data_IF_444976853126
#
_entry.id   IF_444976853126
#
_cell.length_a   1.000
_cell.length_b   1.000
_cell.length_c   1.000
_cell.angle_alpha   90.00
_cell.angle_beta   90.00
_cell.angle_gamma   90.00
#
_symmetry.space_group_name_H-M   'P 1'
#
loop_
_entity.id
_entity.type
_entity.pdbx_description
1 polymer ?
#
# COMPACT_ATOMS: atom_id res chain seq x y z
N UNK A 1 -3.35 -18.75 -0.72
CA UNK A 1 -2.48 -17.54 0.03
C UNK A 1 -4.24 -16.61 -0.05
N UNK A 2 -4.66 -15.77 0.80
CA UNK A 2 -5.93 -14.76 0.82
C UNK A 2 -5.44 -13.95 0.23
N UNK A 3 -6.15 -13.03 -0.29
CA UNK A 3 -5.90 -11.80 -1.59
C UNK A 3 -6.13 -10.86 -0.16
N UNK A 4 -5.59 -9.40 -0.15
CA UNK A 4 -5.96 -8.09 0.06
C UNK A 4 -7.19 -7.42 -0.63
N UNK A 5 -8.02 -6.91 0.29
CA UNK A 5 -9.16 -7.00 -0.19
C UNK A 5 -8.73 -4.99 -0.49
N UNK A 6 -9.48 -4.61 -1.10
CA UNK A 6 -9.23 -2.82 -1.73
C UNK A 6 -10.96 -2.41 -1.92
N UNK A 7 -10.87 -1.15 -1.83
CA UNK A 7 -11.94 -0.30 -1.79
C UNK A 7 -11.38 1.03 -2.08
N UNK A 8 -11.90 1.56 -3.82
CA UNK A 8 -11.37 2.84 -3.95
C UNK A 8 -12.09 3.91 -3.33
N UNK A 9 -12.00 4.49 -2.33
CA UNK A 9 -12.80 5.72 -2.02
C UNK A 9 -12.91 6.89 -2.80
N UNK A 10 -11.92 7.44 -3.29
CA UNK A 10 -12.12 8.62 -4.00
C UNK A 10 -10.62 7.94 -5.51
N UNK A 11 -11.26 8.77 -6.57
CA UNK A 11 -10.56 8.51 -7.84
C UNK A 11 -11.20 9.78 -8.53
N UNK A 12 -10.07 10.72 -8.71
CA UNK A 12 -10.53 11.94 -9.02
C UNK A 12 -9.10 12.63 -10.10
N UNK A 13 -9.00 13.64 -10.80
CA UNK A 13 -8.11 14.06 -12.02
C UNK A 13 -6.36 13.79 -11.00
N UNK A 14 -6.58 14.09 -9.83
CA UNK A 14 -5.52 14.69 -9.03
C UNK A 14 -4.91 13.14 -8.07
N UNK A 15 -5.88 12.47 -7.46
CA UNK A 15 -5.75 11.35 -7.09
C UNK A 15 -6.71 10.49 -6.99
N UNK A 16 -6.24 9.26 -6.81
CA UNK A 16 -6.52 7.81 -6.42
C UNK A 16 -6.54 7.49 -4.67
N UNK A 17 -7.79 7.95 -4.33
CA UNK A 17 -7.74 6.77 -2.62
C UNK A 17 -8.26 5.49 -2.24
N UNK A 18 -7.32 4.71 -2.38
CA UNK A 18 -8.00 3.01 -1.69
C UNK A 18 -7.62 3.12 -0.57
N UNK A 19 -8.96 2.22 0.42
CA UNK A 19 -8.32 2.08 1.65
C UNK A 19 -7.93 -0.09 1.39
N UNK A 20 -7.10 -0.59 1.91
CA UNK A 20 -6.79 -1.48 1.81
C UNK A 20 -6.49 -2.33 3.14
N UNK A 21 -7.29 -3.85 3.29
CA UNK A 21 -7.02 -4.04 3.80
C UNK A 21 -6.61 -5.85 4.28
N UNK A 22 -5.77 -6.29 4.74
CA UNK A 22 -5.24 -7.49 4.80
C UNK A 22 -5.28 -8.12 6.04
N UNK A 23 -6.09 -9.21 5.64
CA UNK A 23 -6.56 -10.38 6.53
C UNK A 23 -5.30 -10.85 6.86
N UNK A 24 -4.82 -11.45 8.19
CA UNK A 24 -4.17 -12.18 8.29
C UNK A 24 -3.70 -13.50 7.26
N UNK A 25 -2.40 -13.53 7.26
CA UNK A 25 -2.42 -14.39 5.92
C UNK A 25 -2.68 -13.74 4.75
N UNK A 26 -2.81 -12.73 4.22
CA UNK A 26 -3.25 -12.18 3.19
C UNK A 26 -1.99 -11.75 2.72
N UNK A 27 -2.33 -10.89 1.29
CA UNK A 27 -1.08 -10.69 0.51
C UNK A 27 -1.85 -9.88 -0.10
N UNK A 28 -1.02 -8.45 -0.98
CA UNK A 28 -1.24 -8.02 -2.31
C UNK A 28 -1.14 -8.69 -3.75
N UNK A 29 -0.46 -9.43 -3.38
CA UNK A 29 0.60 -10.14 -4.81
C UNK A 29 1.38 -9.10 -5.30
N UNK A 30 2.33 -9.19 -5.83
CA UNK A 30 3.50 -8.53 -6.61
C UNK A 30 2.50 -7.35 -7.65
N UNK A 31 3.30 -6.20 -7.64
CA UNK A 31 2.87 -4.93 -8.32
C UNK A 31 4.32 -4.01 -8.57
N UNK A 32 3.62 -2.89 -9.17
CA UNK A 32 4.26 -2.01 -9.74
C UNK A 32 3.62 -1.13 -9.24
N UNK A 33 3.89 0.32 -9.01
CA UNK A 33 3.08 1.17 -8.54
C UNK A 33 3.95 2.45 -9.18
N UNK A 34 2.82 2.43 -10.41
CA UNK A 34 2.78 3.35 -11.55
C UNK A 34 2.94 5.53 -10.90
N UNK A 35 2.65 5.35 -9.68
CA UNK A 35 2.58 6.50 -9.26
C UNK A 35 3.13 6.80 -8.04
N UNK A 36 3.40 8.02 -7.45
CA UNK A 36 4.10 8.60 -6.49
C UNK A 36 2.81 8.40 -5.38
N UNK A 37 3.12 7.95 -4.08
CA UNK A 37 2.07 7.82 -3.32
C UNK A 37 2.37 8.17 -2.33
N UNK A 38 1.39 8.06 -0.87
CA UNK A 38 1.04 8.41 0.37
C UNK A 38 0.80 6.86 1.31
N UNK A 39 0.84 6.30 1.91
CA UNK A 39 0.34 5.65 3.04
C UNK A 39 0.13 6.11 4.56
N UNK A 40 -1.14 6.11 4.83
CA UNK A 40 -1.69 6.76 5.74
C UNK A 40 -2.35 5.49 6.32
N UNK A 41 -1.16 4.79 7.41
CA UNK A 41 -1.89 3.32 8.23
C UNK A 41 -3.01 3.90 9.14
N UNK A 42 -3.76 3.04 8.92
CA UNK A 42 -5.19 3.12 10.24
C UNK A 42 -4.87 2.22 11.29
N UNK A 43 -3.96 0.75 11.06
CA UNK A 43 -3.66 0.03 11.95
C UNK A 43 -1.85 0.19 12.46
N UNK A 44 -1.69 0.13 13.64
CA UNK A 44 -0.18 -0.40 13.87
C UNK A 44 -0.33 -1.54 14.05
N UNK A 45 1.16 -2.11 13.29
CA UNK A 45 1.59 -3.02 12.75
C UNK A 45 2.99 -3.26 12.04
N UNK A 46 3.07 -4.39 11.51
CA UNK A 46 4.43 -4.63 10.69
C UNK A 46 3.78 -5.50 9.65
N UNK A 47 3.93 -5.01 8.38
CA UNK A 47 4.08 -5.21 7.21
C UNK A 47 5.49 -6.13 6.80
N UNK A 48 5.45 -7.67 6.12
CA UNK A 48 6.28 -7.95 5.40
C UNK A 48 6.39 -7.75 3.84
N UNK A 49 7.40 -7.11 3.51
CA UNK A 49 7.46 -6.72 2.01
C UNK A 49 8.46 -7.66 1.37
N UNK A 50 7.67 -8.54 0.50
CA UNK A 50 9.08 -9.20 -0.44
C UNK A 50 9.43 -8.40 -1.41
N UNK A 51 10.64 -8.39 -2.24
CA UNK A 51 11.62 -7.61 -2.85
C UNK A 51 11.51 -8.34 -4.09
N UNK A 52 11.33 -7.80 -5.75
CA UNK A 52 11.79 -8.53 -6.80
C UNK A 52 12.28 -9.71 -6.48
N UNK A 53 13.76 -9.48 -5.81
CA UNK A 53 14.79 -10.60 -5.93
C UNK A 53 14.34 -12.04 -4.38
N UNK A 54 12.94 -11.97 -4.13
CA UNK A 54 12.53 -12.47 -3.08
C UNK A 54 12.93 -12.45 -1.83
N UNK A 55 13.80 -11.43 -1.41
CA UNK A 55 14.47 -10.87 -0.07
C UNK A 55 13.21 -10.16 0.50
N UNK A 56 12.67 -10.07 1.81
CA UNK A 56 12.01 -9.86 2.85
C UNK A 56 12.84 -8.70 3.58
N UNK A 57 11.69 -7.52 4.25
CA UNK A 57 11.68 -6.36 4.57
C UNK A 57 10.63 -6.58 5.89
N UNK A 58 10.95 -6.05 6.75
CA UNK A 58 9.75 -5.46 7.91
C UNK A 58 9.70 -4.21 7.66
N UNK A 59 8.36 -3.83 7.89
CA UNK A 59 7.91 -2.44 7.76
C UNK A 59 6.98 -2.04 8.62
N UNK A 60 7.52 -1.55 10.02
CA UNK A 60 6.54 -1.06 11.09
C UNK A 60 5.97 0.14 10.44
N UNK A 61 4.58 -0.04 10.63
CA UNK A 61 3.05 0.86 10.54
C UNK A 61 2.49 1.34 12.30
N UNK A 62 2.96 2.58 12.09
CA UNK A 62 2.15 3.14 13.32
C UNK A 62 0.87 4.39 12.52
N UNK A 63 -0.39 3.78 12.94
CA UNK A 63 -1.36 4.25 13.13
C UNK A 63 -1.54 6.11 12.59
N UNK A 64 -1.91 6.80 11.99
CA UNK A 64 -1.88 8.08 11.92
C UNK A 64 -0.43 9.09 11.26
N UNK A 65 0.75 7.96 10.62
CA UNK A 65 2.04 8.28 10.73
C UNK A 65 1.87 7.89 9.04
N UNK A 66 1.90 8.52 8.47
CA UNK A 66 1.87 8.73 6.76
C UNK A 66 3.30 9.00 6.73
N UNK A 67 3.66 8.13 5.01
CA UNK A 67 4.83 7.97 4.34
C UNK A 67 4.62 8.27 2.99
N UNK A 68 5.84 8.80 2.47
CA UNK A 68 5.73 9.15 1.02
C UNK A 68 6.66 8.02 0.35
N UNK A 69 6.40 7.72 -0.78
CA UNK A 69 6.83 6.79 -1.47
C UNK A 69 6.52 7.17 -3.11
N UNK A 70 8.09 7.14 -3.85
CA UNK A 70 7.84 7.18 -5.34
C UNK A 70 7.54 6.35 -6.10
N UNK A 71 7.11 6.49 -7.38
CA UNK A 71 6.64 5.60 -8.76
C UNK A 71 8.01 4.77 -8.75
N UNK A 72 7.68 3.43 -8.98
CA UNK A 72 8.75 2.44 -9.43
C UNK A 72 8.83 1.61 -8.39
N UNK A 73 8.22 1.54 -7.22
CA UNK A 73 8.34 0.70 -5.92
C UNK A 73 7.32 -0.65 -6.85
N UNK A 74 8.31 -2.13 -6.47
CA UNK A 74 7.81 -3.24 -7.14
C UNK A 74 7.93 -3.50 -5.94
N UNK A 75 6.79 -4.60 -4.93
CA UNK A 75 7.19 -5.21 -3.97
C UNK A 75 5.88 -5.94 -3.75
N UNK A 76 5.62 -7.53 -3.23
CA UNK A 76 4.40 -7.72 -2.45
C UNK A 76 4.39 -7.61 -0.96
N UNK A 77 3.01 -7.15 -0.62
CA UNK A 77 2.75 -7.14 1.07
C UNK A 77 2.17 -7.57 1.64
N UNK A 78 2.74 -8.44 2.43
CA UNK A 78 1.92 -9.75 3.42
C UNK A 78 1.28 -9.09 4.63
N UNK A 79 0.60 -9.67 5.08
CA UNK A 79 0.05 -9.66 6.49
C UNK A 79 0.44 -10.80 7.28
N UNK A 80 1.90 -10.92 7.79
CA UNK A 80 2.17 -12.30 8.86
C UNK A 80 1.90 -12.19 10.35
N UNK A 81 0.99 -11.35 10.57
CA UNK A 81 0.35 -11.27 12.08
C UNK A 81 -0.28 -11.85 12.68
N UNK A 82 -1.24 -11.49 13.73
CA UNK A 82 -2.28 -12.38 14.00
C UNK A 82 -3.43 -11.14 13.85
N UNK A 83 -3.56 -10.05 13.63
CA UNK A 83 -4.51 -9.04 13.04
C UNK A 83 -4.27 -8.16 12.03
N UNK A 84 -5.91 -8.14 12.06
CA UNK A 84 -6.04 -7.28 10.65
C UNK A 84 -5.41 -5.57 10.28
N UNK A 85 -4.70 -5.61 9.18
CA UNK A 85 -3.90 -4.47 8.90
C UNK A 85 -4.91 -3.66 7.91
N UNK A 86 -4.97 -2.47 7.72
CA UNK A 86 -5.83 -1.97 7.43
C UNK A 86 -4.85 -0.25 6.88
N UNK A 87 -4.29 -0.18 5.82
CA UNK A 87 -4.17 1.23 5.49
C UNK A 87 -5.10 2.11 4.12
N UNK A 88 -4.37 3.07 3.83
CA UNK A 88 -5.04 4.06 2.64
C UNK A 88 -3.92 4.25 2.09
N UNK A 89 -4.30 3.91 0.87
CA UNK A 89 -3.19 4.33 -0.19
C UNK A 89 -3.56 5.76 -0.80
N UNK A 90 -2.61 6.48 -0.71
CA UNK A 90 -3.30 8.11 -1.97
C UNK A 90 -2.56 8.12 -3.10
N UNK A 91 -2.68 7.59 -3.94
CA UNK A 91 -2.16 7.93 -5.47
C UNK A 91 -1.99 9.22 -6.01
N UNK A 92 -1.14 10.06 -6.28
CA UNK A 92 -0.95 10.83 -6.41
C UNK A 92 -0.76 11.10 -8.19
N UNK A 93 -1.51 11.80 -8.83
CA UNK A 93 -1.78 11.16 -10.25
C UNK A 93 -1.12 12.55 -11.27
N UNK A 94 -0.24 12.24 -12.25
CA UNK A 94 0.56 13.71 -12.42
C UNK A 94 -0.57 14.25 -12.98
N UNK A 95 0.26 15.68 -13.03
CA UNK A 95 -0.78 16.93 -13.96
C UNK A 95 -0.42 16.53 -15.56
N UNK A 96 -1.40 17.09 -16.15
CA UNK A 96 -1.65 16.94 -17.54
C UNK A 96 -0.81 17.42 -18.64
N UNK A 97 0.37 17.15 -19.35
CA UNK A 97 1.23 18.38 -20.31
C UNK A 97 0.45 19.15 -20.58
N UNK A 98 0.69 20.73 -20.26
CA UNK A 98 -0.10 21.85 -21.29
C UNK A 98 -1.38 21.82 -20.68
N UNK A 99 -1.52 21.21 -19.34
CA UNK A 99 -2.68 21.44 -18.63
C UNK A 99 -2.78 22.87 -17.02
#
# INVERSE_FOLDING_TARGET
>A
MLAAQSDVQQDTAEVRVTEWRLAPGAATGHHTHGMDYVIVPITTSVMTIVHPDGSRTQAPITTGKSYFRKAGVQHDVLNETATEIVFLEVELKPSSPGG
#
